data_IF_432717945799
#
_entry.id   IF_432717945799
#
_cell.length_a   1.000
_cell.length_b   1.000
_cell.length_c   1.000
_cell.angle_alpha   90.00
_cell.angle_beta   90.00
_cell.angle_gamma   90.00
#
_symmetry.space_group_name_H-M   'P 1'
#
loop_
_entity.id
_entity.type
_entity.pdbx_description
1 polymer ?
#
# COMPACT_ATOMS: atom_id res chain seq x y z
N UNK A 1 -11.41 12.73 14.49
CA UNK A 1 -10.83 13.32 13.26
C UNK A 1 -10.95 11.99 12.19
N UNK A 2 -11.08 11.64 10.73
CA UNK A 2 -10.92 9.99 9.94
C UNK A 2 -10.24 10.51 9.21
N UNK A 3 -9.03 10.08 8.93
CA UNK A 3 -8.15 9.98 7.39
C UNK A 3 -9.19 9.46 6.68
N UNK A 4 -8.79 10.00 5.30
CA UNK A 4 -9.56 9.55 3.82
C UNK A 4 -7.76 8.23 3.44
N UNK A 5 -8.12 7.04 2.84
CA UNK A 5 -7.77 6.31 2.20
C UNK A 5 -6.60 6.86 1.73
N UNK A 6 -7.09 7.37 0.55
CA UNK A 6 -6.21 8.04 -0.71
C UNK A 6 -5.71 8.93 0.23
N UNK A 7 -5.07 9.43 1.54
CA UNK A 7 -3.92 9.93 2.20
C UNK A 7 -3.25 9.32 2.61
N UNK A 8 -3.58 7.85 2.40
CA UNK A 8 -2.04 6.62 3.37
C UNK A 8 -1.34 6.32 2.30
N UNK A 9 -0.68 6.15 2.41
CA UNK A 9 0.90 4.97 1.68
C UNK A 9 1.35 4.11 2.94
N UNK A 10 0.67 2.86 2.27
CA UNK A 10 1.26 1.65 2.45
C UNK A 10 2.55 0.88 2.22
N UNK A 11 3.32 0.04 2.83
CA UNK A 11 4.33 -0.22 2.88
C UNK A 11 4.01 -1.99 2.87
N UNK A 12 4.42 -2.33 1.59
CA UNK A 12 3.70 -3.56 1.65
C UNK A 12 4.71 -4.80 0.87
N UNK A 13 4.96 -6.24 1.87
CA UNK A 13 5.47 -7.42 1.19
C UNK A 13 5.29 -8.71 0.65
N UNK A 14 3.71 -8.30 0.98
CA UNK A 14 2.74 -9.08 0.06
C UNK A 14 2.01 -9.19 -1.42
N UNK A 15 1.76 -9.92 -2.00
CA UNK A 15 0.86 -9.51 -3.03
C UNK A 15 -0.70 -9.54 -2.36
N UNK A 16 -1.38 -10.02 -1.59
CA UNK A 16 -2.37 -9.65 -0.41
C UNK A 16 -2.46 -8.18 -0.28
N UNK A 17 -1.60 -7.74 0.11
CA UNK A 17 -1.56 -6.14 0.93
C UNK A 17 -1.43 -5.40 0.29
N UNK A 18 -0.58 -6.09 -0.77
CA UNK A 18 -0.20 -4.71 -2.19
C UNK A 18 -1.90 -4.65 -2.93
N UNK A 19 -2.71 -5.94 -3.25
CA UNK A 19 -3.84 -5.79 -3.70
C UNK A 19 -4.98 -4.86 -3.05
N UNK A 20 -5.17 -5.54 -1.79
CA UNK A 20 -6.00 -4.66 -0.63
C UNK A 20 -5.65 -3.02 -0.70
N UNK A 21 -4.29 -2.04 -0.48
CA UNK A 21 -4.21 -1.23 -0.77
C UNK A 21 -4.68 -0.67 -1.81
N UNK A 22 -4.50 -0.94 -2.70
CA UNK A 22 -5.08 -0.66 -4.43
C UNK A 22 -7.00 -0.56 -4.14
N UNK A 23 -7.18 -1.83 -4.27
CA UNK A 23 -8.79 -1.62 -3.73
C UNK A 23 -9.34 -0.85 -2.65
N UNK A 24 -8.50 0.06 -1.76
CA UNK A 24 -9.18 0.66 -0.79
C UNK A 24 -8.90 2.19 -1.37
N UNK A 25 -7.98 2.84 -2.20
CA UNK A 25 -7.69 3.76 -3.10
C UNK A 25 -6.35 4.06 -2.87
N UNK A 26 -5.23 3.32 -1.55
CA UNK A 26 -4.00 4.11 -1.03
C UNK A 26 -3.41 3.90 -2.39
N UNK A 27 -2.02 4.71 -1.39
CA UNK A 27 -0.60 4.34 -2.72
C UNK A 27 0.24 3.29 -2.04
N UNK A 28 1.26 2.72 -2.53
CA UNK A 28 1.73 1.55 -2.10
C UNK A 28 2.83 1.46 -2.65
N UNK A 29 3.54 0.93 -1.67
CA UNK A 29 5.37 0.69 -2.03
C UNK A 29 5.55 -0.63 -2.27
N UNK A 30 5.86 -1.58 -2.89
CA UNK A 30 6.65 -2.91 -2.94
C UNK A 30 7.73 -2.70 -2.42
N UNK A 31 8.01 -2.94 -0.94
CA UNK A 31 9.37 -3.07 -0.35
C UNK A 31 10.51 -4.64 -0.69
N UNK A 32 9.66 -5.50 -1.60
CA UNK A 32 10.74 -6.85 -2.09
C UNK A 32 11.37 -6.04 -3.21
N UNK A 33 11.05 -4.99 -4.08
CA UNK A 33 11.56 -4.61 -5.18
C UNK A 33 12.56 -3.52 -5.15
N UNK A 34 13.12 -3.17 -3.78
CA UNK A 34 13.92 -2.43 -3.00
C UNK A 34 15.43 -3.04 -2.50
N UNK A 35 15.36 -4.47 -2.67
CA UNK A 35 16.64 -5.33 -2.60
C UNK A 35 17.38 -5.32 -4.06
N UNK A 36 18.13 -4.66 -4.22
CA UNK A 36 18.90 -4.82 -5.04
C UNK A 36 20.33 -4.53 -4.62
#
# INVERSE_FOLDING_TARGET
MTMKPIDCLVFEDSDEGLEAARRAGMSAIDIRATKN
#
